data_IF_690687569830
#
_entry.id   IF_690687569830
#
_cell.length_a   1.000
_cell.length_b   1.000
_cell.length_c   1.000
_cell.angle_alpha   90.00
_cell.angle_beta   90.00
_cell.angle_gamma   90.00
#
_symmetry.space_group_name_H-M   'P 1'
#
loop_
_entity.id
_entity.type
_entity.pdbx_description
1 polymer ?
#
# COMPACT_ATOMS: atom_id res chain seq x y z
N UNK A 1 -1.26 21.27 20.58
CA UNK A 1 -0.50 21.49 19.47
C UNK A 1 -0.13 22.55 19.45
N UNK A 2 1.61 22.22 19.05
CA UNK A 2 2.44 23.42 18.98
C UNK A 2 2.78 23.66 17.42
N UNK A 3 1.95 23.12 16.59
CA UNK A 3 2.01 22.89 15.17
C UNK A 3 1.53 23.49 13.94
N UNK A 4 2.24 24.33 13.36
CA UNK A 4 1.48 25.14 12.42
C UNK A 4 0.65 24.13 10.92
N UNK A 5 -0.49 24.27 10.65
CA UNK A 5 -0.67 23.53 9.90
C UNK A 5 -0.82 23.78 8.36
N UNK A 6 -0.64 25.42 8.15
CA UNK A 6 -0.56 25.96 6.58
C UNK A 6 -0.52 25.40 5.65
N UNK A 7 0.63 24.74 5.79
CA UNK A 7 1.18 23.86 4.44
C UNK A 7 0.57 22.28 4.09
N UNK A 8 -0.83 21.91 5.60
CA UNK A 8 -0.96 20.48 4.95
C UNK A 8 -1.89 20.05 4.22
N UNK A 9 -2.49 19.75 3.62
CA UNK A 9 -3.54 18.74 2.51
C UNK A 9 -4.12 17.73 3.47
N UNK A 10 -5.29 18.14 3.75
CA UNK A 10 -6.06 17.31 4.49
C UNK A 10 -7.08 17.06 3.11
N UNK A 11 -7.52 15.56 3.50
CA UNK A 11 -8.71 14.93 2.66
C UNK A 11 -9.67 14.01 3.73
N UNK A 12 -11.10 14.99 4.00
CA UNK A 12 -11.98 14.36 4.89
C UNK A 12 -12.81 13.54 3.98
N UNK A 13 -12.93 12.62 4.46
CA UNK A 13 -14.43 11.76 3.80
C UNK A 13 -15.30 11.45 4.78
N UNK A 14 -16.14 12.46 5.14
CA UNK A 14 -17.27 12.03 6.36
C UNK A 14 -18.66 12.75 5.79
N UNK A 15 -19.70 12.23 5.93
CA UNK A 15 -20.94 12.23 5.59
C UNK A 15 -21.54 13.43 6.80
N UNK A 16 -21.33 12.67 7.94
CA UNK A 16 -21.91 13.52 9.17
C UNK A 16 -21.32 15.01 9.05
N UNK A 17 -22.45 15.78 9.64
CA UNK A 17 -22.08 17.08 9.17
C UNK A 17 -21.44 17.49 10.98
N UNK A 18 -21.51 17.19 11.55
CA UNK A 18 -21.64 17.36 13.23
C UNK A 18 -19.71 16.88 13.32
N UNK A 19 -19.51 15.79 12.56
CA UNK A 19 -18.12 15.06 12.56
C UNK A 19 -17.10 15.86 12.11
N UNK A 20 -18.05 16.23 10.84
CA UNK A 20 -17.21 17.35 10.13
C UNK A 20 -16.80 18.76 10.26
N UNK A 21 -18.01 19.19 11.45
CA UNK A 21 -17.45 20.88 11.67
C UNK A 21 -17.02 20.50 12.94
N UNK A 22 -16.19 19.82 13.74
CA UNK A 22 -15.33 19.30 14.65
C UNK A 22 -14.09 19.37 13.78
N UNK A 23 -13.96 18.22 13.22
CA UNK A 23 -12.69 18.10 12.38
C UNK A 23 -12.12 19.40 11.71
N UNK A 24 -13.25 20.02 10.80
CA UNK A 24 -12.47 21.20 10.33
C UNK A 24 -12.31 22.21 10.89
N UNK A 25 -13.32 22.48 12.21
CA UNK A 25 -12.89 23.43 13.47
C UNK A 25 -11.42 23.34 13.94
N UNK A 26 -10.94 21.81 13.86
CA UNK A 26 -10.30 21.55 15.15
C UNK A 26 -8.65 22.10 14.42
N UNK A 27 -8.72 21.48 12.98
CA UNK A 27 -7.73 21.67 11.94
C UNK A 27 -7.61 23.29 11.67
N UNK A 28 -8.25 23.69 11.31
CA UNK A 28 -8.80 25.25 10.68
C UNK A 28 -8.11 26.07 11.81
N UNK A 29 -8.20 25.77 13.41
CA UNK A 29 -7.83 26.78 14.26
C UNK A 29 -6.07 26.17 14.30
N UNK A 30 -5.54 25.13 13.87
CA UNK A 30 -4.59 24.85 13.88
C UNK A 30 -3.59 25.55 12.88
N UNK A 31 -4.52 26.36 12.16
CA UNK A 31 -4.01 27.05 10.70
C UNK A 31 -3.90 25.84 9.45
N UNK A 32 -4.72 24.64 9.44
CA UNK A 32 -5.09 24.31 7.77
C UNK A 32 -5.59 24.66 7.52
N UNK A 33 -5.26 24.88 5.98
CA UNK A 33 -6.48 26.31 4.85
C UNK A 33 -6.51 25.15 3.61
N UNK A 34 -5.50 24.43 3.33
CA UNK A 34 -5.59 23.03 2.22
C UNK A 34 -6.53 21.96 2.93
N UNK A 35 -7.95 22.24 3.11
CA UNK A 35 -8.82 21.49 3.33
C UNK A 35 -9.80 20.59 2.68
N UNK A 36 -10.17 19.36 1.68
CA UNK A 36 -11.22 19.07 1.17
C UNK A 36 -11.85 18.39 2.42
N UNK A 37 -13.10 18.73 1.95
CA UNK A 37 -13.94 17.46 2.70
C UNK A 37 -15.04 17.15 1.79
N UNK A 38 -15.29 16.22 2.09
CA UNK A 38 -16.44 15.36 0.53
C UNK A 38 -17.56 14.54 1.71
N UNK A 39 -18.11 13.92 1.52
CA UNK A 39 -19.32 12.70 1.77
C UNK A 39 -18.94 11.53 1.44
N UNK A 40 -18.85 11.48 0.05
CA UNK A 40 -17.90 10.22 -0.71
C UNK A 40 -18.60 10.48 -2.28
N UNK A 41 -17.76 9.68 -3.04
CA UNK A 41 -17.79 9.78 -4.56
C UNK A 41 -16.82 10.61 -5.36
N UNK A 42 -16.65 10.68 -6.64
CA UNK A 42 -15.66 11.43 -7.42
C UNK A 42 -14.83 12.39 -7.89
N UNK A 43 -15.11 13.28 -6.78
CA UNK A 43 -14.72 14.68 -6.37
C UNK A 43 -13.08 14.28 -4.97
N UNK A 44 -13.54 13.52 -4.10
CA UNK A 44 -13.13 12.71 -2.99
C UNK A 44 -11.83 11.82 -3.72
N UNK A 45 -12.43 11.26 -4.71
CA UNK A 45 -11.03 10.17 -5.45
C UNK A 45 -10.57 10.95 -6.86
N UNK A 46 -10.88 12.39 -7.27
CA UNK A 46 -10.07 13.14 -7.81
C UNK A 46 -9.41 13.46 -7.27
N UNK A 47 -9.26 14.26 -5.91
CA UNK A 47 -8.14 14.61 -4.93
C UNK A 47 -7.51 13.87 -4.74
N UNK A 48 -7.55 12.58 -4.47
CA UNK A 48 -6.33 11.37 -4.08
C UNK A 48 -5.65 11.20 -5.35
N UNK A 49 -5.82 11.46 -6.40
CA UNK A 49 -5.78 11.19 -7.78
C UNK A 49 -4.48 12.19 -8.20
N UNK A 50 -5.29 13.66 -8.08
CA UNK A 50 -4.28 14.85 -8.79
C UNK A 50 -3.68 15.92 -7.48
N UNK A 51 -3.85 15.37 -6.34
CA UNK A 51 -3.17 16.12 -5.35
C UNK A 51 -2.53 15.21 -4.30
N UNK A 52 -1.37 15.51 -4.01
CA UNK A 52 -1.05 14.96 -3.04
C UNK A 52 -0.79 15.20 -1.69
N UNK A 53 -1.70 14.50 -1.05
CA UNK A 53 -2.66 14.67 0.24
C UNK A 53 -1.40 14.53 1.23
N UNK A 54 -1.48 14.55 2.09
CA UNK A 54 -0.51 14.34 4.00
C UNK A 54 -1.51 13.96 5.08
N UNK A 55 -2.75 14.08 4.93
CA UNK A 55 -3.54 13.50 6.48
C UNK A 55 -5.00 13.26 5.25
N UNK A 56 -5.53 11.98 5.50
CA UNK A 56 -6.46 11.08 4.90
C UNK A 56 -7.49 10.84 6.56
N UNK A 57 -8.67 11.60 6.51
CA UNK A 57 -9.67 11.48 7.55
C UNK A 57 -10.94 10.81 6.94
N UNK A 58 -11.43 9.43 7.25
CA UNK A 58 -12.58 8.76 6.97
C UNK A 58 -13.20 8.43 7.86
N UNK A 59 -14.25 8.39 7.58
CA UNK A 59 -15.76 7.82 7.87
C UNK A 59 -15.99 6.63 8.11
N UNK A 60 -16.17 5.61 8.56
CA UNK A 60 -16.49 4.13 8.45
C UNK A 60 -17.66 3.48 9.22
N UNK A 61 -18.57 4.57 9.89
CA UNK A 61 -19.73 4.21 10.26
C UNK A 61 -20.44 4.11 8.78
N UNK A 62 -20.90 4.71 7.81
CA UNK A 62 -21.86 4.94 6.63
C UNK A 62 -21.37 2.72 5.77
N UNK A 63 -20.07 2.94 5.37
CA UNK A 63 -19.43 1.77 5.05
C UNK A 63 -17.91 1.41 5.40
N UNK A 64 -17.82 0.46 6.74
CA UNK A 64 -17.26 -0.13 7.00
C UNK A 64 -15.75 -0.50 5.95
N UNK A 65 -16.73 -1.26 5.03
CA UNK A 65 -15.79 -1.41 3.43
C UNK A 65 -15.26 -0.42 2.61
N UNK A 66 -15.83 0.45 2.45
CA UNK A 66 -15.68 1.82 1.67
C UNK A 66 -14.40 2.33 2.20
N UNK A 67 -14.24 2.33 3.67
CA UNK A 67 -13.10 3.17 4.61
C UNK A 67 -12.53 2.43 4.73
N UNK A 68 -12.22 1.37 4.58
CA UNK A 68 -11.22 0.41 4.37
C UNK A 68 -10.61 -0.17 3.27
N UNK A 69 -11.58 0.59 2.16
CA UNK A 69 -10.63 0.08 0.59
C UNK A 69 -10.01 1.35 0.02
N UNK A 70 -10.98 2.62 0.93
CA UNK A 70 -10.10 3.78 0.18
C UNK A 70 -8.80 3.68 0.98
N UNK A 71 -8.46 3.39 2.42
CA UNK A 71 -7.01 3.28 2.58
C UNK A 71 -6.30 2.22 2.14
N UNK A 72 -6.57 1.43 1.91
CA UNK A 72 -6.00 0.30 1.13
C UNK A 72 -5.63 0.48 -0.57
N UNK A 73 -6.89 1.78 -1.10
CA UNK A 73 -6.28 1.90 -2.53
C UNK A 73 -5.00 3.21 -2.34
N UNK A 74 -5.01 3.85 -1.72
CA UNK A 74 -4.14 4.25 -1.10
C UNK A 74 -2.38 4.21 -0.62
N UNK A 75 -2.88 2.88 0.12
CA UNK A 75 -1.77 2.23 0.41
C UNK A 75 -1.39 1.20 -0.65
N UNK A 76 -1.67 1.09 -2.01
CA UNK A 76 -1.36 0.64 -3.48
C UNK A 76 -1.15 1.10 -4.40
N UNK A 77 -1.40 2.31 -4.15
CA UNK A 77 -1.13 3.35 -5.35
C UNK A 77 -1.90 3.84 -6.22
N UNK A 78 -3.40 2.83 -5.76
CA UNK A 78 -4.41 3.08 -7.29
C UNK A 78 -4.60 4.23 -7.45
N UNK A 79 -4.60 5.14 -6.97
CA UNK A 79 -5.68 6.07 -7.14
C UNK A 79 -4.51 7.45 -6.39
N UNK A 80 -3.30 7.65 -6.13
CA UNK A 80 -2.71 8.59 -5.81
C UNK A 80 -1.43 8.80 -5.65
N UNK A 81 -0.74 10.16 -5.21
CA UNK A 81 1.12 10.36 -5.40
C UNK A 81 1.52 9.85 -4.12
N UNK A 82 0.70 9.82 -3.09
CA UNK A 82 1.35 9.67 -1.80
C UNK A 82 0.91 8.64 -1.14
N UNK A 83 1.53 7.47 -1.35
CA UNK A 83 0.79 5.86 -0.52
C UNK A 83 0.91 5.88 1.05
N UNK A 84 1.88 7.28 1.03
CA UNK A 84 2.11 7.60 2.81
C UNK A 84 1.49 8.84 3.41
N UNK A 85 0.96 9.04 2.91
CA UNK A 85 -0.40 9.97 3.50
C UNK A 85 -0.76 9.16 4.90
N UNK A 86 -0.78 10.12 5.94
CA UNK A 86 -1.37 9.72 7.28
C UNK A 86 -2.98 9.08 7.14
N UNK A 87 -3.29 8.22 7.29
CA UNK A 87 -4.60 8.11 7.65
C UNK A 87 -5.46 8.12 9.08
N UNK A 88 -6.26 8.42 9.36
CA UNK A 88 -7.06 8.32 10.54
C UNK A 88 -8.88 7.41 10.12
N UNK A 89 -8.99 6.82 10.60
CA UNK A 89 -10.09 6.53 10.33
C UNK A 89 -11.09 7.04 11.68
N UNK A 90 -12.51 7.37 11.67
CA UNK A 90 -13.01 7.45 12.56
C UNK A 90 -14.53 6.40 12.71
N UNK A 91 -14.83 5.94 13.92
CA UNK A 91 -15.61 5.09 13.97
C UNK A 91 -16.65 4.92 14.85
N UNK A 92 -17.67 4.89 14.91
CA UNK A 92 -19.01 4.64 16.37
C UNK A 92 -18.91 3.43 17.06
N UNK A 93 -18.61 2.67 15.83
CA UNK A 93 -18.65 0.53 16.11
C UNK A 93 -17.39 0.29 16.86
N UNK A 94 -16.94 0.21 17.95
CA UNK A 94 -15.49 -0.19 18.38
C UNK A 94 -15.86 -1.81 18.26
N UNK A 95 -17.06 -2.89 17.67
CA UNK A 95 -16.53 -4.02 17.78
C UNK A 95 -15.62 -4.87 17.53
N UNK A 96 -15.21 -5.96 18.25
CA UNK A 96 -13.33 -6.59 17.64
C UNK A 96 -13.17 -6.70 16.55
N UNK A 97 -14.28 -7.11 15.90
CA UNK A 97 -14.04 -7.48 14.59
C UNK A 97 -14.14 -6.61 13.42
N UNK A 98 -15.18 -4.96 13.43
CA UNK A 98 -14.78 -4.39 12.76
C UNK A 98 -13.28 -3.69 13.07
N UNK A 99 -12.78 -3.44 14.03
CA UNK A 99 -11.24 -3.45 14.33
C UNK A 99 -10.30 -3.62 13.80
N UNK A 100 -11.00 -5.12 13.58
CA UNK A 100 -9.80 -6.07 13.08
C UNK A 100 -9.22 -5.38 11.57
N UNK A 101 -10.61 -5.68 10.85
CA UNK A 101 -10.75 -4.96 9.61
C UNK A 101 -10.30 -3.46 9.48
N UNK A 102 -10.47 -2.76 10.04
CA UNK A 102 -9.91 -1.21 10.52
C UNK A 102 -8.38 -1.07 9.99
N UNK A 103 -8.08 -1.76 11.12
CA UNK A 103 -6.15 -2.23 11.54
C UNK A 103 -5.93 -2.93 9.93
N UNK A 104 -6.31 -3.99 9.89
CA UNK A 104 -6.23 -4.42 8.21
C UNK A 104 -5.93 -3.63 6.93
N UNK A 105 -6.89 -2.29 7.05
CA UNK A 105 -7.10 -1.85 6.03
C UNK A 105 -5.38 -0.78 5.86
N UNK A 106 -4.58 -1.00 6.33
CA UNK A 106 -3.21 -0.23 6.89
C UNK A 106 -3.59 1.37 6.87
N UNK A 107 -4.53 1.32 7.74
CA UNK A 107 -5.01 2.96 8.32
C UNK A 107 -3.66 3.00 9.48
N UNK A 108 -3.39 4.18 10.01
CA UNK A 108 -2.20 4.44 10.75
C UNK A 108 -2.83 4.50 11.99
N UNK A 109 -4.01 5.23 12.65
CA UNK A 109 -5.14 5.47 13.54
C UNK A 109 -6.32 5.16 13.16
N UNK A 110 -7.09 4.40 14.25
CA UNK A 110 -8.68 4.76 14.67
C UNK A 110 -9.09 5.38 15.82
N UNK A 111 -9.92 6.52 15.45
CA UNK A 111 -10.37 7.47 16.54
C UNK A 111 -12.29 6.97 16.85
N UNK A 112 -12.69 6.86 17.56
CA UNK A 112 -13.77 6.38 17.96
C UNK A 112 -14.54 7.70 18.37
N UNK A 113 -15.73 7.64 17.86
CA UNK A 113 -17.12 8.62 17.79
C UNK A 113 -17.68 8.56 18.87
N UNK A 114 -18.52 9.61 19.98
CA UNK A 114 -17.65 11.29 19.91
C UNK A 114 -16.59 10.86 20.32
N UNK A 115 -15.81 11.62 19.94
CA UNK A 115 -14.40 12.42 20.49
C UNK A 115 -14.52 14.04 20.22
N UNK A 116 -13.72 14.44 21.64
CA UNK A 116 -13.38 15.88 21.58
C UNK A 116 -12.36 16.31 21.22
N UNK A 117 -12.48 17.53 20.36
CA UNK A 117 -11.62 18.22 19.30
C UNK A 117 -10.03 18.15 19.96
N UNK A 118 -9.31 17.67 21.58
CA UNK A 118 -8.14 17.68 21.93
C UNK A 118 -7.91 15.76 21.49
N UNK A 119 -8.48 15.02 21.34
CA UNK A 119 -8.56 13.78 21.13
C UNK A 119 -8.10 13.67 19.93
N UNK A 120 -8.45 14.69 18.66
CA UNK A 120 -8.19 14.38 17.45
C UNK A 120 -6.46 15.06 17.53
N UNK A 121 -6.31 16.05 18.22
CA UNK A 121 -5.24 16.96 18.17
C UNK A 121 -4.33 16.03 18.61
N UNK A 122 -4.24 15.47 19.72
CA UNK A 122 -3.74 14.10 20.90
C UNK A 122 -2.95 13.28 19.29
N UNK A 123 -3.62 12.77 18.49
CA UNK A 123 -3.86 11.38 18.12
C UNK A 123 -2.92 11.88 16.74
N UNK A 124 -3.29 13.14 15.46
CA UNK A 124 -2.13 13.54 15.08
C UNK A 124 -0.79 14.11 15.55
N UNK A 125 -0.57 14.77 16.35
CA UNK A 125 0.39 14.87 17.59
C UNK A 125 1.53 13.92 17.54
N UNK A 126 0.42 12.96 17.91
CA UNK A 126 1.30 11.12 17.91
C UNK A 126 1.91 10.97 16.84
N UNK A 127 1.39 10.56 15.70
CA UNK A 127 1.40 10.33 14.54
C UNK A 127 2.72 11.39 13.80
N UNK A 128 2.69 12.39 13.94
CA UNK A 128 3.76 13.57 13.97
C UNK A 128 5.09 13.25 14.32
N UNK A 129 5.29 13.05 15.62
CA UNK A 129 5.86 11.76 16.43
C UNK A 129 6.21 10.96 16.24
N UNK A 130 5.45 9.96 16.33
CA UNK A 130 6.13 8.66 16.23
C UNK A 130 5.23 7.38 15.56
N UNK A 131 5.20 7.64 14.31
CA UNK A 131 4.95 6.95 13.24
C UNK A 131 6.19 5.97 12.98
N UNK A 132 4.99 4.41 13.24
CA UNK A 132 5.53 2.95 13.10
C UNK A 132 6.15 2.58 11.35
N UNK A 133 7.32 1.94 11.29
CA UNK A 133 7.50 1.82 10.35
C UNK A 133 6.45 0.73 9.05
N UNK A 134 6.67 0.60 8.03
CA UNK A 134 5.58 -0.42 7.20
C UNK A 134 6.00 -1.18 7.12
N UNK A 135 5.43 -2.48 7.62
CA UNK A 135 5.23 -3.68 7.11
C UNK A 135 4.69 -4.03 5.78
N UNK A 136 5.43 -5.08 4.91
CA UNK A 136 4.83 -5.59 3.39
C UNK A 136 4.54 -6.57 3.65
N UNK A 137 3.42 -7.67 3.41
CA UNK A 137 3.03 -8.91 3.16
C UNK A 137 2.62 -9.03 1.53
N UNK A 138 2.24 -10.20 1.34
CA UNK A 138 1.28 -10.39 0.12
C UNK A 138 0.35 -9.81 -0.07
N UNK A 139 -0.64 -9.82 1.49
CA UNK A 139 -1.88 -9.28 1.25
C UNK A 139 -2.27 -7.56 2.21
N UNK A 140 -1.19 -7.23 3.03
CA UNK A 140 -0.60 -6.14 3.52
C UNK A 140 0.10 -5.45 3.39
N UNK A 141 -0.19 -4.19 3.02
CA UNK A 141 0.94 -2.81 3.32
C UNK A 141 0.31 -1.74 4.33
N UNK A 142 1.10 -1.70 5.26
CA UNK A 142 0.54 -0.67 6.27
C UNK A 142 1.78 -0.46 7.90
N UNK A 143 1.68 -0.07 9.10
CA UNK A 143 2.14 0.14 9.72
C UNK A 143 2.38 -0.85 10.36
N UNK A 144 3.24 -1.07 11.08
CA UNK A 144 3.60 -2.43 11.74
C UNK A 144 2.32 -2.66 12.95
N UNK A 145 2.05 -3.99 13.17
CA UNK A 145 0.96 -3.91 14.22
C UNK A 145 1.70 -4.78 15.36
N UNK A 146 2.18 -5.69 15.22
CA UNK A 146 2.69 -7.08 16.02
C UNK A 146 3.53 -6.45 17.10
N UNK A 147 4.14 -5.40 17.32
CA UNK A 147 5.23 -5.09 18.28
C UNK A 147 6.67 -5.89 18.10
N UNK A 148 7.34 -6.42 19.12
CA UNK A 148 8.29 -6.88 19.14
C UNK A 148 8.09 -8.52 19.69
N UNK A 149 6.25 -8.65 19.72
CA UNK A 149 5.63 -9.87 19.85
C UNK A 149 5.65 -10.75 18.69
N UNK A 150 6.77 -11.03 18.48
CA UNK A 150 7.28 -12.05 17.02
C UNK A 150 6.80 -13.41 17.81
N UNK A 151 5.79 -14.62 16.84
CA UNK A 151 5.56 -15.84 16.99
C UNK A 151 7.08 -16.59 17.11
N UNK A 152 7.08 -16.65 17.69
CA UNK A 152 8.29 -17.75 17.78
C UNK A 152 8.62 -18.76 16.35
N UNK A 153 9.43 -18.20 15.57
CA UNK A 153 10.03 -19.90 14.04
C UNK A 153 9.21 -18.87 13.25
N UNK A 154 8.75 -17.73 13.26
CA UNK A 154 8.08 -16.78 12.00
C UNK A 154 9.03 -15.73 11.46
N UNK A 155 9.86 -15.63 10.76
CA UNK A 155 10.40 -14.48 10.05
C UNK A 155 9.42 -13.17 10.21
N UNK A 156 10.12 -12.22 10.94
CA UNK A 156 9.17 -10.75 10.95
C UNK A 156 9.39 -10.41 9.51
N UNK A 157 8.11 -9.71 8.68
CA UNK A 157 8.23 -8.98 7.82
C UNK A 157 8.97 -7.88 7.69
N UNK A 158 10.00 -7.51 6.96
CA UNK A 158 10.61 -6.87 6.93
C UNK A 158 9.84 -5.13 7.60
N UNK A 159 10.54 -4.31 8.20
CA UNK A 159 10.30 -3.07 8.52
C UNK A 159 10.75 -1.77 7.53
N UNK A 160 9.71 -1.51 6.88
CA UNK A 160 10.08 -0.47 5.94
C UNK A 160 9.92 1.09 6.40
N UNK A 161 11.29 1.53 6.56
CA UNK A 161 11.03 2.83 7.29
C UNK A 161 10.30 4.01 5.95
N UNK A 162 9.11 4.64 6.20
CA UNK A 162 8.58 5.62 5.45
C UNK A 162 8.25 7.10 5.81
N UNK A 163 8.12 7.87 4.80
CA UNK A 163 8.15 9.03 5.13
C UNK A 163 6.96 9.33 5.94
N UNK A 164 7.12 10.77 6.89
CA UNK A 164 5.83 11.23 7.35
C UNK A 164 5.65 12.39 6.97
N UNK A 165 4.79 12.34 5.99
CA UNK A 165 4.23 13.95 5.14
C UNK A 165 3.83 14.54 6.19
N UNK A 166 3.32 14.62 7.66
CA UNK A 166 3.14 15.77 8.22
C UNK A 166 3.81 16.27 9.18
N UNK A 167 5.02 15.60 9.64
CA UNK A 167 6.29 16.01 10.51
C UNK A 167 7.20 16.22 9.19
N UNK A 168 6.99 16.16 8.02
CA UNK A 168 7.94 16.93 6.95
C UNK A 168 7.61 18.12 6.14
N UNK A 169 5.96 18.46 6.25
CA UNK A 169 5.78 19.46 6.00
C UNK A 169 5.73 20.55 6.94
N UNK A 170 5.67 19.93 8.47
CA UNK A 170 4.93 20.87 9.63
C UNK A 170 6.53 21.59 10.17
N UNK A 171 7.47 20.24 10.46
CA UNK A 171 8.79 20.41 11.43
C UNK A 171 10.24 20.36 10.55
N UNK A 172 10.34 19.78 8.96
CA UNK A 172 10.98 19.99 8.15
C UNK A 172 11.25 21.38 7.29
N UNK A 173 10.47 21.82 7.48
CA UNK A 173 9.71 22.50 6.14
C UNK A 173 10.17 22.13 4.88
N UNK A 174 9.92 21.27 4.30
CA UNK A 174 10.20 20.08 3.22
C UNK A 174 9.39 20.66 2.29
N UNK A 175 9.79 20.86 1.31
CA UNK A 175 9.44 21.55 0.19
C UNK A 175 8.19 20.26 -0.89
N UNK A 176 7.26 20.87 -1.14
CA UNK A 176 6.65 19.27 -1.88
C UNK A 176 7.38 18.66 -2.85
N UNK A 177 7.96 18.96 -3.65
CA UNK A 177 9.02 18.34 -4.54
C UNK A 177 9.81 17.09 -4.07
N UNK A 178 10.49 17.58 -2.44
CA UNK A 178 11.16 17.17 -1.91
C UNK A 178 10.69 16.04 -0.93
N UNK A 179 9.39 15.74 -1.05
CA UNK A 179 8.49 15.10 -0.05
C UNK A 179 8.44 14.24 -1.28
N UNK A 180 7.85 14.41 -2.56
CA UNK A 180 7.13 13.60 -3.42
C UNK A 180 8.69 12.86 -4.09
N UNK A 181 10.33 13.59 -3.67
CA UNK A 181 10.76 12.30 -4.36
C UNK A 181 11.09 11.34 -2.92
N UNK A 182 10.99 11.40 -1.75
CA UNK A 182 11.40 10.72 -0.73
C UNK A 182 10.30 9.54 -0.46
N UNK A 183 8.65 10.25 -0.65
CA UNK A 183 7.44 9.16 -1.36
C UNK A 183 8.09 8.16 -2.12
N UNK A 184 8.42 8.75 -3.09
CA UNK A 184 8.99 8.00 -5.08
C UNK A 184 9.84 6.71 -4.22
N UNK A 185 10.93 7.06 -3.50
CA UNK A 185 11.96 6.06 -3.01
C UNK A 185 11.85 5.72 -1.99
N UNK A 186 11.02 5.73 -1.48
CA UNK A 186 10.41 5.23 -0.03
C UNK A 186 9.24 3.69 -0.69
N UNK A 187 8.38 4.54 -2.20
CA UNK A 187 7.41 3.19 -2.50
C UNK A 187 8.32 2.26 -3.43
N UNK A 188 9.35 2.74 -4.09
CA UNK A 188 10.25 1.90 -4.65
C UNK A 188 10.70 1.04 -3.72
N UNK A 189 11.13 0.44 -2.24
CA UNK A 189 10.96 -0.07 -1.73
C UNK A 189 10.18 -1.00 -1.10
N UNK A 190 9.51 -0.62 -0.74
CA UNK A 190 7.54 -0.90 -0.48
C UNK A 190 7.66 -1.69 -1.90
N UNK A 191 7.16 -1.52 -2.86
CA UNK A 191 6.50 -2.46 -4.09
C UNK A 191 7.77 -3.74 -4.41
N UNK A 192 9.06 -3.76 -3.90
CA UNK A 192 10.15 -4.24 -4.53
C UNK A 192 9.51 -5.71 -3.33
N UNK A 193 9.37 -5.38 -1.98
CA UNK A 193 9.44 -5.99 -1.16
C UNK A 193 7.61 -6.54 -1.30
N UNK A 194 6.95 -6.12 -1.74
CA UNK A 194 5.86 -6.33 -2.18
C UNK A 194 5.88 -7.50 -3.40
N UNK A 195 6.64 -7.44 -4.59
CA UNK A 195 6.47 -8.17 -5.86
C UNK A 195 7.99 -9.19 -5.48
N UNK A 196 8.70 -9.23 -4.63
CA UNK A 196 8.91 -10.48 -3.99
C UNK A 196 8.24 -11.73 -3.23
N UNK A 197 7.15 -10.72 -2.48
CA UNK A 197 6.10 -11.38 -1.87
C UNK A 197 5.02 -12.09 -2.05
N UNK A 198 4.41 -11.58 -3.57
CA UNK A 198 3.26 -12.10 -4.23
C UNK A 198 4.01 -12.86 -4.94
N UNK A 199 5.31 -12.56 -5.69
CA UNK A 199 6.17 -13.73 -6.26
C UNK A 199 6.11 -15.14 -5.84
N UNK A 200 6.75 -15.45 -4.50
CA UNK A 200 6.75 -16.13 -3.61
C UNK A 200 5.44 -16.91 -2.93
N UNK A 201 4.35 -15.99 -3.11
CA UNK A 201 2.79 -16.32 -3.19
C UNK A 201 1.78 -17.31 -4.09
N UNK A 202 2.57 -16.70 -5.14
CA UNK A 202 2.26 -17.22 -6.62
C UNK A 202 2.62 -18.56 -6.78
N UNK A 203 3.96 -19.09 -6.34
CA UNK A 203 5.10 -20.22 -6.79
C UNK A 203 3.91 -20.85 -5.60
N UNK A 204 3.81 -20.97 -4.72
CA UNK A 204 3.26 -21.91 -3.31
C UNK A 204 1.65 -21.91 -3.81
N UNK A 205 0.54 -21.14 -4.37
CA UNK A 205 -0.79 -21.10 -4.94
C UNK A 205 -0.24 -22.00 -6.15
N UNK A 206 0.06 -22.16 -7.08
CA UNK A 206 0.65 -22.80 -8.36
C UNK A 206 0.65 -24.26 -7.68
N UNK A 207 1.41 -24.36 -6.96
CA UNK A 207 2.04 -25.68 -6.13
C UNK A 207 0.21 -26.51 -5.50
N UNK A 208 -0.05 -25.30 -4.96
CA UNK A 208 -1.37 -26.13 -4.06
C UNK A 208 -2.35 -26.69 -5.03
N UNK A 209 -2.73 -25.43 -6.51
CA UNK A 209 -3.76 -25.71 -7.32
C UNK A 209 -3.41 -27.14 -8.03
N UNK A 210 -1.91 -27.62 -8.48
CA UNK A 210 -1.53 -28.54 -9.35
C UNK A 210 -1.92 -29.61 -8.30
N UNK A 211 -1.34 -29.42 -7.12
CA UNK A 211 -1.46 -30.93 -6.45
C UNK A 211 -3.20 -31.24 -5.41
N UNK A 212 -4.04 -29.99 -5.63
CA UNK A 212 -5.65 -29.97 -5.70
C UNK A 212 -6.59 -30.60 -7.02
N UNK A 213 -5.94 -30.43 -8.29
CA UNK A 213 -6.83 -30.56 -9.37
C UNK A 213 -5.55 -32.01 -10.25
N UNK A 214 -4.79 -32.65 -8.99
CA UNK A 214 -4.30 -33.77 -9.66
C UNK A 214 -5.18 -35.42 -9.11
N UNK A 215 -5.91 -34.62 -8.24
CA UNK A 215 -6.32 -35.74 -7.66
C UNK A 215 -7.67 -36.02 -8.81
N UNK A 216 -8.02 -37.08 -8.89
CA UNK A 216 -9.02 -37.74 -9.42
C UNK A 216 -10.42 -38.98 -8.14
N UNK A 217 -11.36 -37.69 -7.89
CA UNK A 217 -11.71 -36.51 -8.47
C UNK A 217 -11.06 -34.95 -7.75
N UNK A 218 -10.78 -33.76 -8.54
CA UNK A 218 -10.05 -32.82 -7.74
C UNK A 218 -10.82 -32.91 -6.43
N UNK A 219 -9.70 -32.09 -5.78
CA UNK A 219 -10.40 -31.63 -4.07
C UNK A 219 -10.96 -30.85 -4.05
N UNK A 220 -11.97 -30.61 -2.88
CA UNK A 220 -12.88 -29.80 -2.33
C UNK A 220 -12.64 -28.45 -2.81
N UNK A 221 -11.13 -27.75 -2.28
CA UNK A 221 -10.48 -26.84 -1.69
C UNK A 221 -9.92 -26.32 -3.41
N UNK A 222 -10.02 -27.03 -4.51
CA UNK A 222 -9.35 -26.94 -5.92
C UNK A 222 -10.14 -25.61 -6.36
N UNK A 223 -11.32 -25.02 -6.76
CA UNK A 223 -11.83 -24.11 -6.73
C UNK A 223 -11.45 -22.66 -6.16
N UNK A 224 -11.46 -23.00 -4.96
CA UNK A 224 -11.05 -21.87 -3.83
C UNK A 224 -9.52 -21.53 -4.10
N UNK A 225 -8.45 -22.49 -3.83
CA UNK A 225 -7.03 -22.06 -4.38
C UNK A 225 -6.90 -21.50 -6.08
N UNK A 226 -7.52 -21.97 -7.22
CA UNK A 226 -7.54 -21.20 -8.37
C UNK A 226 -8.03 -19.76 -7.98
N UNK A 227 -9.35 -19.33 -7.71
CA UNK A 227 -9.66 -18.17 -6.89
C UNK A 227 -8.79 -17.18 -6.42
N UNK A 228 -7.98 -17.63 -5.70
CA UNK A 228 -6.76 -17.39 -4.70
C UNK A 228 -5.36 -17.30 -5.50
N UNK A 229 -5.59 -18.08 -6.74
CA UNK A 229 -4.73 -17.62 -7.54
C UNK A 229 -4.84 -16.63 -8.79
N UNK A 230 -5.87 -16.55 -9.60
CA UNK A 230 -6.06 -16.25 -10.34
C UNK A 230 -6.51 -14.52 -9.59
N UNK A 231 -6.79 -14.53 -8.33
CA UNK A 231 -6.56 -12.90 -7.53
C UNK A 231 -5.21 -12.20 -7.51
N UNK A 232 -4.15 -13.30 -6.96
CA UNK A 232 -3.05 -12.75 -7.13
C UNK A 232 -2.03 -12.31 -8.28
N UNK A 233 -2.45 -13.26 -9.47
CA UNK A 233 -1.61 -12.71 -10.53
C UNK A 233 -2.39 -11.78 -10.96
N UNK A 234 -3.66 -11.81 -11.08
CA UNK A 234 -4.48 -9.77 -11.42
C UNK A 234 -3.74 -8.93 -10.18
N UNK A 235 -3.78 -9.19 -9.39
CA UNK A 235 -2.94 -8.25 -8.76
C UNK A 235 -1.33 -7.80 -9.47
N UNK A 236 -0.90 -8.80 -9.32
CA UNK A 236 0.56 -8.60 -9.72
C UNK A 236 0.67 -7.92 -11.07
N UNK A 237 -0.17 -8.31 -11.86
CA UNK A 237 -0.27 -7.93 -13.59
C UNK A 237 -0.79 -6.25 -13.32
N UNK A 238 -1.49 -6.00 -12.66
CA UNK A 238 -1.67 -4.14 -12.39
C UNK A 238 -0.49 -3.64 -12.11
N UNK A 239 0.31 -4.22 -10.97
CA UNK A 239 1.96 -3.67 -9.88
C UNK A 239 2.94 -3.72 -11.28
N UNK A 240 2.85 -4.75 -12.36
CA UNK A 240 4.36 -4.35 -12.93
C UNK A 240 4.10 -3.67 -14.56
N UNK A 241 3.06 -3.83 -14.70
CA UNK A 241 2.24 -2.80 -15.56
C UNK A 241 3.13 -1.36 -15.72
N UNK A 242 3.43 -0.95 -16.63
CA UNK A 242 4.20 0.72 -16.87
C UNK A 242 5.46 0.26 -16.03
N UNK A 243 6.17 -0.63 -15.76
CA UNK A 243 7.57 -0.51 -15.09
C UNK A 243 8.77 -0.97 -15.72
N UNK A 244 10.06 -1.30 -14.97
CA UNK A 244 10.74 -2.51 -15.79
C UNK A 244 10.27 -4.09 -16.16
N UNK A 245 9.48 -4.30 -15.34
CA UNK A 245 8.68 -5.69 -15.11
C UNK A 245 7.94 -5.65 -16.29
N UNK A 246 7.46 -5.02 -17.61
CA UNK A 246 5.93 -5.13 -18.08
C UNK A 246 6.43 -6.58 -18.96
N UNK A 247 7.61 -6.93 -19.54
CA UNK A 247 7.69 -8.34 -20.08
C UNK A 247 6.71 -9.62 -18.84
N UNK A 248 6.75 -8.89 -17.59
CA UNK A 248 6.51 -10.57 -16.63
C UNK A 248 4.59 -9.74 -16.65
N UNK A 249 4.22 -8.44 -17.29
CA UNK A 249 3.23 -8.38 -17.38
C UNK A 249 2.34 -9.58 -18.41
N UNK A 250 2.97 -9.85 -19.42
CA UNK A 250 2.51 -10.93 -20.80
C UNK A 250 2.63 -12.06 -19.92
N UNK A 251 3.36 -12.64 -18.97
CA UNK A 251 3.49 -14.13 -18.39
C UNK A 251 2.24 -14.10 -17.70
N UNK A 252 2.15 -13.18 -16.99
CA UNK A 252 0.54 -12.72 -15.76
C UNK A 252 -0.39 -13.12 -16.89
N UNK A 253 -0.61 -12.31 -17.84
CA UNK A 253 -2.04 -12.36 -18.61
C UNK A 253 -2.21 -14.00 -19.06
N UNK A 254 -0.79 -14.68 -19.57
CA UNK A 254 -0.99 -16.31 -19.92
C UNK A 254 -1.36 -16.74 -18.77
N UNK A 255 -1.19 -16.71 -17.45
CA UNK A 255 -1.38 -17.64 -16.30
C UNK A 255 -2.70 -17.19 -16.03
N UNK A 256 -3.37 -15.69 -16.38
CA UNK A 256 -4.96 -15.54 -15.87
C UNK A 256 -5.59 -16.68 -17.08
N UNK A 257 -4.95 -16.41 -18.60
CA UNK A 257 -5.91 -17.34 -19.25
C UNK A 257 -5.86 -18.84 -18.91
N UNK A 258 -5.13 -19.23 -18.27
CA UNK A 258 -4.63 -20.90 -17.75
C UNK A 258 -5.32 -20.79 -16.55
N UNK A 259 -6.00 -19.69 -15.88
CA UNK A 259 -6.83 -20.19 -14.85
C UNK A 259 -8.17 -20.02 -14.98
N UNK A 260 -8.58 -19.43 -16.06
CA UNK A 260 -10.17 -19.38 -16.93
C UNK A 260 -10.18 -20.67 -17.50
N UNK A 261 -9.22 -21.36 -18.05
CA UNK A 261 -9.36 -22.74 -18.92
C UNK A 261 -9.44 -23.69 -17.95
N UNK A 262 -8.76 -23.56 -16.90
CA UNK A 262 -9.03 -24.51 -15.62
C UNK A 262 -10.53 -24.46 -14.94
N UNK A 263 -10.88 -23.34 -14.80
CA UNK A 263 -12.17 -22.89 -14.22
C UNK A 263 -13.47 -23.38 -14.89
N UNK A 264 -13.19 -23.78 -16.38
CA UNK A 264 -14.50 -23.89 -17.29
C UNK A 264 -14.69 -25.39 -16.51
N UNK A 265 -13.80 -26.31 -16.25
CA UNK A 265 -14.33 -27.61 -16.22
C UNK A 265 -13.42 -27.59 -14.71
N UNK A 266 -13.63 -27.57 -13.79
CA UNK A 266 -13.43 -27.52 -12.24
C UNK A 266 -13.12 -29.59 -12.14
N UNK A 267 -14.32 -29.93 -12.19
CA UNK A 267 -14.23 -31.34 -12.43
C UNK A 267 -13.49 -32.01 -12.95
N UNK A 268 -13.48 -31.67 -14.14
CA UNK A 268 -12.71 -32.47 -14.89
C UNK A 268 -11.65 -31.72 -15.70
N UNK A 269 -10.60 -30.62 -15.00
CA UNK A 269 -9.81 -30.20 -15.63
C UNK A 269 -8.94 -30.17 -16.77
N UNK A 270 -8.51 -29.56 -17.94
CA UNK A 270 -7.73 -30.23 -18.91
C UNK A 270 -6.26 -29.89 -18.63
N UNK A 271 -6.18 -31.50 -18.60
CA UNK A 271 -4.32 -31.88 -18.10
C UNK A 271 -3.59 -31.04 -19.10
N UNK A 272 -3.88 -30.46 -20.56
CA UNK A 272 -3.20 -29.70 -21.02
C UNK A 272 -2.59 -28.23 -19.98
N UNK A 273 -3.58 -28.00 -19.16
CA UNK A 273 -3.63 -26.55 -18.72
C UNK A 273 -2.91 -26.76 -17.61
N UNK A 274 -3.24 -27.80 -16.94
CA UNK A 274 -2.09 -28.38 -15.34
C UNK A 274 -0.68 -28.60 -15.77
N UNK A 275 -0.12 -28.97 -17.08
CA UNK A 275 1.01 -29.66 -17.47
C UNK A 275 1.87 -28.10 -17.69
N UNK A 276 1.17 -26.55 -18.03
CA UNK A 276 1.91 -25.35 -18.38
C UNK A 276 1.62 -24.14 -17.62
N UNK A 277 0.96 -24.63 -16.87
CA UNK A 277 0.99 -23.91 -15.46
C UNK A 277 2.54 -23.43 -14.85
N UNK A 278 2.81 -24.88 -14.27
CA UNK A 278 3.95 -24.83 -13.63
C UNK A 278 5.37 -24.00 -14.29
N UNK A 279 5.25 -24.51 -15.39
CA UNK A 279 6.18 -23.60 -16.73
C UNK A 279 6.22 -21.97 -16.65
N UNK A 280 4.96 -21.80 -16.52
CA UNK A 280 4.50 -20.35 -16.76
C UNK A 280 4.90 -19.47 -15.44
N UNK A 281 4.44 -20.15 -14.15
CA UNK A 281 4.81 -19.75 -13.21
C UNK A 281 6.61 -19.82 -13.03
N UNK A 282 7.23 -20.52 -13.46
CA UNK A 282 8.51 -20.43 -13.20
C UNK A 282 9.33 -19.88 -14.27
N UNK A 283 8.47 -19.21 -15.63
CA UNK A 283 8.98 -18.33 -16.24
C UNK A 283 8.99 -16.77 -15.35
N UNK A 284 7.80 -16.48 -14.83
CA UNK A 284 7.62 -15.47 -14.10
C UNK A 284 8.16 -14.72 -13.03
N UNK A 285 8.68 -16.06 -11.93
CA UNK A 285 9.92 -16.10 -11.02
C UNK A 285 11.33 -15.23 -11.61
N UNK A 286 11.36 -16.25 -12.87
CA UNK A 286 12.89 -16.34 -13.16
C UNK A 286 12.83 -14.47 -13.75
N UNK A 287 12.04 -14.54 -14.37
CA UNK A 287 12.23 -13.13 -15.02
C UNK A 287 12.24 -11.87 -13.73
N UNK A 288 11.55 -12.37 -12.78
CA UNK A 288 11.49 -11.23 -11.80
C UNK A 288 12.92 -11.39 -11.19
N UNK A 289 13.37 -12.35 -10.57
CA UNK A 289 14.38 -12.74 -9.95
C UNK A 289 15.19 -11.91 -10.58
N UNK A 290 15.74 -12.04 -12.38
CA UNK A 290 16.53 -11.16 -13.13
C UNK A 290 16.66 -9.85 -13.07
N UNK A 291 15.07 -9.60 -13.60
CA UNK A 291 14.96 -7.97 -13.77
C UNK A 291 15.90 -7.22 -11.94
N UNK A 292 14.97 -7.98 -10.97
CA UNK A 292 14.96 -7.32 -9.48
C UNK A 292 16.60 -7.33 -9.27
N UNK A 293 17.41 -8.36 -9.77
CA UNK A 293 18.88 -8.14 -9.87
C UNK A 293 19.63 -7.31 -10.38
N UNK A 294 19.25 -6.96 -11.99
CA UNK A 294 19.70 -5.63 -12.77
C UNK A 294 19.52 -4.79 -12.09
N UNK A 295 17.99 -4.33 -11.51
CA UNK A 295 17.59 -3.13 -10.86
C UNK A 295 18.70 -2.86 -9.66
N UNK A 296 18.86 -3.80 -8.22
CA UNK A 296 20.01 -3.57 -7.92
C UNK A 296 21.16 -3.19 -7.89
N UNK A 297 22.14 -4.00 -8.99
CA UNK A 297 23.24 -3.66 -9.54
C UNK A 297 23.44 -2.10 -10.15
N UNK A 298 22.21 -1.78 -10.95
CA UNK A 298 22.33 -0.02 -11.63
C UNK A 298 22.05 0.59 -10.25
N UNK A 299 21.38 0.35 -9.07
CA UNK A 299 21.29 1.10 -8.13
C UNK A 299 22.52 1.37 -6.91
N UNK A 300 23.14 0.23 -6.65
CA UNK A 300 24.36 0.16 -6.17
C UNK A 300 25.29 1.05 -6.96
N UNK A 301 25.67 0.97 -8.68
CA UNK A 301 26.59 1.61 -8.78
C UNK A 301 26.12 3.10 -9.49
N UNK A 302 24.83 3.42 -8.99
CA UNK A 302 24.48 4.51 -9.43
C UNK A 302 24.91 5.28 -7.97
N UNK A 303 24.52 5.33 -6.91
CA UNK A 303 25.04 5.16 -5.49
C UNK A 303 26.62 5.65 -5.29
N UNK A 304 27.80 4.59 -5.78
CA UNK A 304 28.68 4.27 -5.62
C UNK A 304 29.27 5.39 -6.58
N UNK A 305 28.94 6.06 -7.43
CA UNK A 305 29.26 6.68 -8.52
C UNK A 305 29.18 8.48 -8.46
N UNK A 306 27.37 8.61 -7.45
CA UNK A 306 27.28 9.71 -6.65
C UNK A 306 28.15 9.89 -5.55
N UNK A 307 28.36 8.85 -4.74
CA UNK A 307 29.13 8.96 -3.40
C UNK A 307 30.95 9.46 -3.66
N UNK A 308 31.55 9.07 -4.84
CA UNK A 308 32.58 8.76 -5.41
C UNK A 308 32.64 10.73 -5.78
N UNK A 309 31.53 11.22 -6.81
CA UNK A 309 31.44 11.86 -6.81
C UNK A 309 31.54 13.17 -5.98
N UNK A 310 30.82 12.72 -5.46
CA UNK A 310 30.52 14.09 -3.99
C UNK A 310 31.99 13.99 -3.12
N UNK A 311 32.56 12.97 -3.44
CA UNK A 311 33.88 13.32 -2.51
C UNK A 311 35.10 13.91 -3.42
N UNK A 312 34.85 13.33 -4.74
CA UNK A 312 35.65 14.29 -5.43
C UNK A 312 35.55 15.66 -5.55
N UNK A 313 33.99 16.04 -5.99
CA UNK A 313 34.13 17.86 -5.99
C UNK A 313 32.96 18.16 -4.92
N UNK A 314 33.52 18.96 -3.93
CA UNK A 314 32.66 19.16 -2.56
C UNK A 314 32.59 20.26 -2.73
N UNK A 315 32.58 21.32 -3.93
CA UNK A 315 31.70 22.74 -3.70
C UNK A 315 31.00 22.67 -4.89
N UNK A 316 30.41 22.09 -5.51
CA UNK A 316 29.09 22.16 -6.62
C UNK A 316 28.19 22.87 -5.54
N UNK A 317 27.61 24.20 -5.97
CA UNK A 317 26.63 25.38 -5.17
C UNK A 317 25.81 24.37 -6.27
N UNK A 318 24.43 24.24 -5.96
CA UNK A 318 22.92 24.28 -6.64
C UNK A 318 22.61 25.33 -7.24
N UNK A 319 23.47 25.57 -8.62
CA UNK A 319 22.79 26.07 -9.76
C UNK A 319 22.43 25.51 -10.85
N UNK A 320 21.02 24.94 -10.76
CA UNK A 320 20.41 24.90 -11.68
C UNK A 320 18.86 25.37 -11.58
N UNK A 321 18.13 25.97 -12.19
CA UNK A 321 16.53 26.50 -11.74
C UNK A 321 15.79 25.35 -12.07
#
# INVERSE_FOLDING_TARGET
MTHDFQSVRVLLRNPDPVTRKIVTGTLGNHGCRHMVSAEYGGEADHYLRSDMIDLLIVDADRSLHDACDTVRQMRNRADGDNSFALSIILTSTPDPEAVVHLIDSGTDAILVKPFQPAALTLQIDTLIRSRRPFVVTSTYVGPERRGDGARPGTESAPRVPVPNPLRETVMASTSRDELRRKVRASWDVVNEHRIERQTAQLAWLVNKVRAAFGRNPPAADAAALLGQLLNCVSELRLRVAGTGFDHVAHLATTMIEICYGLGQSVDSPDGRWLAVLPKVADAMVKAFSQERDAIHASRQISEAVTTRFRAEVPNITRSYH
#
